data_IF_375039923088
#
_entry.id   IF_375039923088
#
_cell.length_a   1.000
_cell.length_b   1.000
_cell.length_c   1.000
_cell.angle_alpha   90.00
_cell.angle_beta   90.00
_cell.angle_gamma   90.00
#
_symmetry.space_group_name_H-M   'P 1'
#
loop_
_entity.id
_entity.type
_entity.pdbx_description
1 polymer ?
#
# COMPACT_ATOMS: atom_id res chain seq x y z
N UNK A 1 5.17 -46.59 -3.52
CA UNK A 1 6.04 -46.28 -4.53
C UNK A 1 5.72 -44.28 -4.65
N UNK A 2 6.55 -43.85 -3.78
CA UNK A 2 6.14 -42.39 -3.42
C UNK A 2 7.04 -41.23 -4.76
N UNK A 3 6.39 -40.31 -5.31
CA UNK A 3 7.11 -39.54 -5.87
C UNK A 3 8.34 -38.72 -5.22
N UNK A 4 8.97 -38.46 -6.40
CA UNK A 4 10.31 -37.68 -5.50
C UNK A 4 10.09 -36.10 -5.52
N UNK A 5 10.43 -35.41 -4.71
CA UNK A 5 10.36 -33.98 -4.13
C UNK A 5 11.34 -33.07 -5.32
N UNK A 6 10.68 -32.13 -5.83
CA UNK A 6 11.35 -31.00 -6.69
C UNK A 6 12.37 -30.27 -5.75
N UNK A 7 13.66 -30.06 -6.69
CA UNK A 7 14.48 -29.67 -5.99
C UNK A 7 14.98 -28.28 -7.37
N UNK A 8 15.18 -27.27 -6.58
CA UNK A 8 15.59 -26.53 -7.30
C UNK A 8 16.72 -26.32 -7.68
N UNK A 9 17.13 -25.96 -9.07
CA UNK A 9 18.41 -26.12 -9.61
C UNK A 9 19.65 -25.22 -9.58
N UNK A 10 19.81 -24.39 -8.37
CA UNK A 10 21.22 -23.27 -9.19
C UNK A 10 22.12 -23.36 -9.63
N UNK A 11 22.62 -23.14 -10.70
CA UNK A 11 23.42 -23.22 -11.49
C UNK A 11 24.83 -22.53 -10.79
N UNK A 12 25.66 -24.02 -10.50
CA UNK A 12 27.07 -23.32 -9.83
C UNK A 12 27.86 -22.64 -10.74
N UNK A 13 28.58 -21.12 -10.14
CA UNK A 13 29.06 -20.37 -10.50
C UNK A 13 30.84 -21.16 -10.62
N UNK A 14 30.63 -21.02 -11.79
CA UNK A 14 32.39 -21.23 -12.26
C UNK A 14 33.21 -20.60 -11.95
N UNK A 15 34.74 -20.49 -11.35
CA UNK A 15 35.42 -19.03 -11.02
C UNK A 15 36.57 -19.38 -12.28
N UNK A 16 36.14 -17.63 -12.84
CA UNK A 16 36.77 -17.43 -14.08
C UNK A 16 37.98 -16.94 -13.77
N UNK A 17 39.60 -17.37 -14.14
CA UNK A 17 40.71 -16.77 -13.93
C UNK A 17 40.99 -15.08 -14.29
N UNK A 18 40.82 -14.45 -13.80
CA UNK A 18 41.40 -12.84 -14.04
C UNK A 18 42.19 -12.73 -15.33
N UNK A 19 41.46 -11.91 -16.15
CA UNK A 19 42.07 -11.08 -17.46
C UNK A 19 41.63 -9.69 -17.22
N UNK A 20 43.09 -9.40 -17.54
CA UNK A 20 43.62 -8.19 -17.08
C UNK A 20 42.41 -6.42 -17.90
N UNK A 21 42.55 -5.56 -17.90
CA UNK A 21 40.94 -4.88 -18.55
C UNK A 21 42.03 -4.23 -20.17
N UNK A 22 41.30 -4.73 -20.66
CA UNK A 22 41.27 -3.87 -22.24
C UNK A 22 40.04 -2.22 -21.86
N UNK A 23 40.90 -1.45 -22.46
CA UNK A 23 40.24 -0.16 -22.32
C UNK A 23 39.07 -0.40 -23.44
N UNK A 24 37.51 -0.37 -22.60
CA UNK A 24 36.00 -0.84 -23.37
C UNK A 24 35.89 0.72 -23.52
N UNK A 25 35.98 1.34 -24.77
CA UNK A 25 35.16 2.46 -25.49
C UNK A 25 33.83 2.84 -24.86
N UNK A 26 33.15 3.63 -24.46
CA UNK A 26 31.83 3.75 -23.95
C UNK A 26 31.00 3.57 -25.24
N UNK A 27 30.07 2.61 -24.93
CA UNK A 27 29.30 2.01 -25.40
C UNK A 27 28.07 3.19 -25.12
N UNK A 28 27.28 3.94 -26.30
CA UNK A 28 26.32 4.80 -26.35
C UNK A 28 25.35 3.78 -25.61
N UNK A 29 24.46 4.75 -24.74
CA UNK A 29 23.70 4.17 -23.95
C UNK A 29 22.45 3.99 -25.01
N UNK A 30 22.31 2.29 -25.12
CA UNK A 30 20.87 1.96 -25.58
C UNK A 30 19.55 2.24 -25.04
N UNK A 31 18.51 2.75 -25.42
CA UNK A 31 17.10 2.76 -24.80
C UNK A 31 16.82 1.31 -23.89
N UNK A 32 17.41 0.13 -23.78
CA UNK A 32 17.03 -0.69 -23.22
C UNK A 32 17.80 -0.82 -21.42
N UNK A 33 18.17 0.49 -21.54
CA UNK A 33 18.58 0.55 -20.03
C UNK A 33 17.83 1.75 -19.16
N UNK A 34 17.43 2.20 -19.73
CA UNK A 34 16.52 4.00 -18.92
C UNK A 34 14.99 3.03 -18.58
N UNK A 35 15.19 3.09 -17.20
CA UNK A 35 13.75 2.64 -16.07
C UNK A 35 13.99 4.50 -15.59
N UNK A 36 13.42 5.02 -16.22
CA UNK A 36 13.01 6.52 -16.12
C UNK A 36 11.92 6.18 -15.38
N UNK A 37 11.41 5.77 -14.50
CA UNK A 37 10.89 5.42 -13.49
C UNK A 37 10.86 5.26 -11.87
N UNK A 38 12.53 4.42 -11.83
CA UNK A 38 13.45 3.80 -10.88
C UNK A 38 13.52 4.89 -9.92
N UNK A 39 13.84 6.22 -10.87
CA UNK A 39 14.62 7.31 -9.69
C UNK A 39 13.53 8.14 -9.05
N UNK A 40 12.23 8.33 -9.73
CA UNK A 40 11.13 8.81 -8.83
C UNK A 40 11.34 8.63 -7.48
N UNK A 41 11.57 10.13 -6.33
CA UNK A 41 11.37 9.77 -5.39
C UNK A 41 9.98 9.11 -4.74
N UNK A 42 9.50 8.21 -4.05
CA UNK A 42 8.14 7.38 -3.65
C UNK A 42 7.58 8.72 -3.17
N UNK A 43 6.33 8.07 -3.00
CA UNK A 43 5.54 9.63 -2.36
C UNK A 43 5.38 9.79 -0.68
N UNK A 44 5.65 10.53 -0.19
CA UNK A 44 6.26 11.36 0.92
C UNK A 44 5.33 10.46 2.44
N UNK A 45 3.98 9.87 1.98
CA UNK A 45 3.38 9.62 2.68
C UNK A 45 3.07 7.94 2.33
N UNK A 46 3.50 7.27 1.88
CA UNK A 46 4.22 5.54 1.63
C UNK A 46 4.28 5.45 3.00
N UNK A 47 3.58 3.72 2.60
CA UNK A 47 3.76 3.39 3.82
C UNK A 47 5.19 2.42 4.29
N UNK A 48 5.96 2.58 5.10
CA UNK A 48 7.35 2.15 5.02
C UNK A 48 6.88 0.59 5.54
N UNK A 49 6.74 1.09 7.16
CA UNK A 49 6.26 -0.28 7.94
C UNK A 49 5.15 -0.23 8.81
N UNK A 50 4.63 -1.40 8.87
CA UNK A 50 3.09 -1.87 9.41
C UNK A 50 3.31 -2.60 10.57
N UNK A 51 3.04 -1.75 12.05
CA UNK A 51 2.89 -2.30 13.01
C UNK A 51 1.85 -2.78 13.63
N UNK A 52 1.78 -3.39 14.66
CA UNK A 52 0.34 -3.58 15.30
C UNK A 52 0.10 -2.65 15.72
N UNK A 53 0.25 -1.06 16.08
CA UNK A 53 -0.17 -0.23 16.85
C UNK A 53 -0.25 1.00 16.05
N UNK A 54 0.70 0.80 15.11
CA UNK A 54 0.93 1.87 14.46
C UNK A 54 1.47 1.55 12.93
N UNK A 55 1.77 2.94 11.93
CA UNK A 55 2.79 2.96 10.98
C UNK A 55 3.57 3.95 10.99
N UNK A 56 4.21 3.04 9.79
CA UNK A 56 5.88 4.36 9.91
C UNK A 56 5.71 4.41 8.29
N UNK A 57 5.83 6.09 7.79
CA UNK A 57 5.97 6.29 6.39
C UNK A 57 7.27 7.13 6.13
N UNK A 58 7.58 6.76 4.50
CA UNK A 58 8.74 6.88 4.31
C UNK A 58 8.83 8.22 4.28
N UNK A 59 8.68 9.50 4.84
CA UNK A 59 8.64 10.60 5.61
C UNK A 59 9.60 10.36 6.64
N UNK A 60 9.55 9.57 7.34
CA UNK A 60 9.94 9.38 9.10
C UNK A 60 9.10 9.33 9.92
N UNK A 61 7.76 9.70 9.43
CA UNK A 61 6.19 10.27 10.04
C UNK A 61 6.13 8.43 11.21
N UNK A 62 5.64 8.70 12.27
CA UNK A 62 5.26 7.72 12.87
C UNK A 62 3.42 7.89 13.52
N UNK A 63 2.73 7.40 12.79
CA UNK A 63 1.29 7.49 13.45
C UNK A 63 1.12 7.32 14.97
N UNK A 64 0.23 7.83 15.72
CA UNK A 64 -0.04 7.69 17.38
C UNK A 64 -0.34 6.27 17.45
N UNK A 65 0.05 5.56 18.36
CA UNK A 65 -0.77 3.89 18.95
C UNK A 65 -1.94 4.06 18.82
N UNK A 66 -2.70 2.94 18.47
CA UNK A 66 -3.85 2.99 18.32
C UNK A 66 -4.88 3.32 17.12
N UNK A 67 -4.01 4.58 16.53
CA UNK A 67 -4.84 4.80 15.27
C UNK A 67 -4.73 4.31 14.33
N UNK A 68 -5.39 4.09 12.97
CA UNK A 68 -5.36 3.73 12.00
C UNK A 68 -4.82 4.80 11.01
N UNK A 69 -4.57 5.20 9.82
CA UNK A 69 -4.52 5.94 9.30
C UNK A 69 -4.88 6.47 7.41
N UNK A 70 -4.95 7.51 7.52
CA UNK A 70 -5.72 7.96 6.36
C UNK A 70 -5.23 8.79 5.53
N UNK A 71 -4.62 8.29 4.24
CA UNK A 71 -3.78 8.74 3.01
C UNK A 71 -4.49 9.08 2.10
N UNK A 72 -4.38 10.36 1.65
CA UNK A 72 -4.64 11.22 0.52
C UNK A 72 -4.03 12.40 -0.14
N UNK A 73 -3.98 11.53 -1.78
CA UNK A 73 -2.55 12.86 -2.20
C UNK A 73 -1.12 12.54 -1.50
N UNK A 74 -0.76 13.88 -0.64
CA UNK A 74 0.50 14.07 0.19
C UNK A 74 0.36 14.33 1.44
N UNK A 75 -1.47 14.07 2.19
CA UNK A 75 -1.78 14.30 3.02
C UNK A 75 -1.73 12.78 3.54
N UNK A 76 -1.50 12.85 5.00
CA UNK A 76 -1.56 11.81 6.38
C UNK A 76 -2.71 12.48 7.27
N UNK A 77 -3.18 11.45 7.62
CA UNK A 77 -4.23 11.97 8.76
C UNK A 77 -4.52 11.23 9.31
N UNK A 78 -4.49 10.99 11.17
CA UNK A 78 -4.82 10.19 12.28
C UNK A 78 -6.04 9.82 11.43
N UNK A 79 -6.51 8.72 11.65
CA UNK A 79 -7.74 7.79 11.28
C UNK A 79 -8.24 7.24 12.64
N UNK A 80 -9.37 7.71 13.20
CA UNK A 80 -9.69 6.70 14.87
C UNK A 80 -10.84 6.70 14.49
N UNK A 81 -11.71 5.48 13.71
CA UNK A 81 -13.04 5.22 13.45
C UNK A 81 -13.53 4.19 15.13
N UNK A 82 -14.58 4.60 15.10
CA UNK A 82 -15.39 3.43 15.66
C UNK A 82 -15.85 2.33 15.16
N UNK A 83 -14.52 1.52 14.93
CA UNK A 83 -14.59 0.60 13.99
C UNK A 83 -15.72 -1.06 14.81
N UNK A 84 -16.38 -1.42 14.46
CA UNK A 84 -17.06 -2.76 15.06
C UNK A 84 -17.63 -3.61 14.15
N UNK A 85 -17.02 -4.71 14.65
CA UNK A 85 -17.45 -6.05 14.04
C UNK A 85 -17.93 -6.85 13.84
N UNK A 86 -19.18 -7.31 13.05
CA UNK A 86 -20.21 -8.14 13.50
C UNK A 86 -20.44 -9.07 12.14
N UNK A 87 -20.70 -10.44 12.43
CA UNK A 87 -20.58 -11.79 11.14
C UNK A 87 -19.93 -11.55 9.85
N UNK A 88 -18.54 -10.98 10.45
CA UNK A 88 -17.80 -10.64 9.30
C UNK A 88 -17.60 -9.53 8.92
N UNK A 89 -18.71 -8.63 8.85
CA UNK A 89 -19.31 -7.12 8.36
C UNK A 89 -17.90 -6.19 9.53
N UNK A 90 -17.10 -5.17 9.02
CA UNK A 90 -16.88 -3.75 9.64
C UNK A 90 -17.45 -2.88 9.29
N UNK A 91 -18.19 -2.17 10.57
CA UNK A 91 -18.99 -0.97 10.47
C UNK A 91 -17.78 0.05 10.60
N UNK A 92 -17.41 1.44 10.08
CA UNK A 92 -16.57 2.39 10.84
C UNK A 92 -16.95 3.78 11.80
N UNK A 93 -18.63 3.38 11.87
CA UNK A 93 -19.50 4.91 12.39
C UNK A 93 -19.97 6.02 11.74
N UNK A 94 -20.54 6.97 12.26
CA UNK A 94 -20.60 8.14 11.82
C UNK A 94 -19.14 9.14 11.84
N UNK A 95 -18.99 9.44 10.66
CA UNK A 95 -17.62 10.24 10.43
C UNK A 95 -16.28 9.70 9.80
N UNK A 96 -16.11 8.69 9.90
CA UNK A 96 -15.14 8.09 9.46
C UNK A 96 -15.18 8.13 7.96
N UNK A 97 -16.09 8.71 7.20
CA UNK A 97 -15.84 9.28 5.94
C UNK A 97 -15.24 10.70 5.95
N UNK A 98 -15.40 11.89 6.47
CA UNK A 98 -15.41 13.17 7.01
C UNK A 98 -14.67 13.58 5.80
N UNK A 99 -13.48 12.92 5.93
CA UNK A 99 -12.06 13.43 5.01
C UNK A 99 -12.96 13.43 3.22
N UNK A 100 -13.31 12.46 3.07
CA UNK A 100 -13.73 12.54 1.82
C UNK A 100 -15.39 13.34 1.35
N UNK A 101 -15.94 13.46 2.34
CA UNK A 101 -16.89 14.69 2.34
C UNK A 101 -16.42 15.91 2.02
N UNK A 102 -15.34 16.79 2.55
CA UNK A 102 -14.83 17.53 2.42
C UNK A 102 -13.96 17.86 1.11
N UNK A 103 -12.66 16.96 0.83
CA UNK A 103 -11.94 17.18 -0.31
C UNK A 103 -12.61 16.92 -1.91
N UNK A 104 -11.75 17.67 -2.33
CA UNK A 104 -11.94 18.24 -3.82
C UNK A 104 -10.96 18.06 -4.70
N UNK A 105 -10.69 17.63 -5.66
CA UNK A 105 -11.38 16.38 -6.35
C UNK A 105 -11.78 15.48 -5.88
N UNK A 106 -12.71 14.31 -5.62
CA UNK A 106 -12.74 13.00 -4.60
C UNK A 106 -11.82 12.26 -5.32
N UNK A 107 -11.90 11.54 -4.72
CA UNK A 107 -10.41 10.33 -4.78
C UNK A 107 -11.39 9.15 -5.73
N UNK A 108 -10.55 8.80 -6.86
CA UNK A 108 -12.00 7.63 -7.49
C UNK A 108 -11.45 6.17 -7.42
N UNK A 109 -10.52 6.45 -6.20
CA UNK A 109 -10.42 4.55 -5.50
C UNK A 109 -10.23 4.66 -3.74
N UNK A 110 -10.73 4.03 -3.52
CA UNK A 110 -10.00 4.23 -2.26
C UNK A 110 -10.00 3.41 -1.66
N UNK A 111 -8.59 2.56 -0.81
CA UNK A 111 -8.57 1.34 -0.89
C UNK A 111 -8.90 1.09 1.07
N UNK A 112 -9.15 0.10 1.12
CA UNK A 112 -9.74 0.30 2.55
C UNK A 112 -8.55 -1.02 3.63
N UNK A 113 -7.87 -0.63 4.16
CA UNK A 113 -6.86 -1.88 5.10
C UNK A 113 -8.03 -2.50 6.88
N UNK A 114 -8.04 -3.51 6.60
CA UNK A 114 -8.85 -3.65 7.57
C UNK A 114 -8.65 -4.58 8.62
N UNK A 115 -6.98 -4.73 8.95
CA UNK A 115 -6.39 -5.07 9.87
C UNK A 115 -5.50 -6.42 9.09
N UNK A 116 -5.40 -7.55 10.01
CA UNK A 116 -4.51 -8.57 9.76
C UNK A 116 -5.62 -9.74 8.69
N UNK A 117 -6.63 -9.32 8.56
CA UNK A 117 -7.56 -10.15 7.48
C UNK A 117 -8.64 -9.08 6.39
N UNK A 118 -8.89 -9.60 5.41
CA UNK A 118 -9.94 -9.25 5.24
C UNK A 118 -11.17 -9.10 5.31
N UNK A 119 -12.14 -7.75 6.06
CA UNK A 119 -13.14 -8.23 5.99
C UNK A 119 -14.41 -7.53 5.21
N UNK A 120 -15.78 -7.92 5.46
CA UNK A 120 -16.26 -6.73 4.19
C UNK A 120 -16.87 -5.90 5.06
N UNK A 121 -17.02 -4.44 4.28
CA UNK A 121 -17.56 -3.45 4.38
C UNK A 121 -19.08 -3.57 5.14
N UNK A 122 -19.58 -2.49 6.36
CA UNK A 122 -21.06 -2.89 6.35
C UNK A 122 -21.88 -1.94 5.23
N UNK A 123 -23.43 -2.56 5.07
CA UNK A 123 -24.26 -1.76 3.75
C UNK A 123 -24.27 0.02 4.02
N UNK A 124 -24.32 -0.20 5.66
CA UNK A 124 -24.37 1.79 5.36
C UNK A 124 -22.95 2.68 5.24
N UNK A 125 -21.91 2.10 4.94
CA UNK A 125 -20.72 2.29 4.55
C UNK A 125 -20.32 2.30 3.01
N UNK A 126 -20.63 1.12 2.91
CA UNK A 126 -20.59 1.15 1.50
C UNK A 126 -21.50 1.77 0.55
N UNK A 127 -22.92 2.35 1.01
CA UNK A 127 -23.82 3.49 0.68
C UNK A 127 -22.99 4.65 0.83
N UNK A 128 -22.44 5.25 1.88
CA UNK A 128 -21.83 6.80 1.83
C UNK A 128 -21.04 7.04 1.15
N UNK A 129 -20.06 6.13 0.82
CA UNK A 129 -18.77 6.25 0.15
C UNK A 129 -19.35 6.18 -1.29
N UNK A 130 -19.97 5.17 -1.55
CA UNK A 130 -20.83 5.16 -3.23
C UNK A 130 -21.30 6.42 -3.56
N UNK A 131 -22.23 7.27 -2.64
CA UNK A 131 -23.00 8.65 -2.48
C UNK A 131 -21.95 9.62 -3.06
N UNK A 132 -20.54 9.63 -2.38
CA UNK A 132 -19.37 10.56 -2.80
C UNK A 132 -18.83 10.32 -4.07
N UNK A 133 -19.42 9.03 -5.08
CA UNK A 133 -19.07 8.65 -6.26
C UNK A 133 -17.65 7.84 -5.91
N UNK A 134 -17.32 7.62 -5.09
CA UNK A 134 -15.79 6.92 -4.51
C UNK A 134 -15.76 5.50 -4.82
N UNK A 135 -15.10 4.94 -5.55
CA UNK A 135 -15.18 3.37 -5.75
C UNK A 135 -14.00 2.90 -4.40
N UNK A 136 -14.44 1.86 -4.51
CA UNK A 136 -13.70 0.83 -2.97
C UNK A 136 -12.80 -0.66 -3.58
N UNK A 137 -11.43 -0.42 -2.64
CA UNK A 137 -11.13 -1.93 -2.53
C UNK A 137 -10.89 -2.62 -1.11
N UNK A 138 -11.18 -3.51 -0.95
CA UNK A 138 -10.88 -3.84 0.52
C UNK A 138 -10.22 -5.22 1.07
N UNK A 139 -8.78 -5.08 1.78
CA UNK A 139 -7.92 -6.04 1.74
C UNK A 139 -7.60 -5.97 3.33
N UNK A 140 -6.85 -6.71 3.66
CA UNK A 140 -5.57 -6.67 5.27
C UNK A 140 -4.61 -5.67 4.82
N UNK A 141 -4.32 -4.97 5.63
CA UNK A 141 -4.06 -4.04 6.05
C UNK A 141 -2.47 -3.70 5.24
N UNK A 142 -1.75 -4.94 5.35
CA UNK A 142 -0.52 -5.16 4.62
C UNK A 142 -0.81 -5.00 3.15
N UNK A 143 -1.67 -5.61 2.27
CA UNK A 143 -1.63 -5.49 1.22
C UNK A 143 -2.10 -4.26 0.71
N UNK A 144 -2.82 -3.50 1.62
CA UNK A 144 -3.51 -2.01 1.39
C UNK A 144 -2.59 -1.19 1.12
N UNK A 145 -1.55 -1.43 2.37
CA UNK A 145 -0.40 -0.70 2.13
C UNK A 145 0.16 -0.28 0.74
N UNK A 146 0.34 -2.05 0.44
CA UNK A 146 1.38 -2.14 -0.60
C UNK A 146 1.06 -1.61 -1.65
N UNK A 147 -0.48 -1.78 -1.79
CA UNK A 147 -1.45 -1.52 -3.36
C UNK A 147 -1.30 0.45 -3.32
N UNK A 148 -1.70 0.67 -2.35
CA UNK A 148 -1.50 2.13 -2.50
C UNK A 148 -0.25 2.91 -2.16
N UNK A 149 1.16 2.58 -2.08
CA UNK A 149 2.07 2.76 -2.00
C UNK A 149 2.49 2.45 -4.23
N UNK A 150 2.09 1.47 -4.64
CA UNK A 150 2.23 1.26 -6.46
C UNK A 150 1.14 2.89 -6.49
N UNK A 151 0.31 2.42 -6.56
CA UNK A 151 -0.46 3.28 -7.22
C UNK A 151 -0.52 4.88 -7.17
N UNK A 152 0.10 5.23 -5.99
CA UNK A 152 0.47 6.61 -5.60
C UNK A 152 1.95 6.65 -6.07
N UNK A 153 2.47 6.00 -6.77
CA UNK A 153 3.61 5.72 -7.61
C UNK A 153 3.65 6.06 -8.81
N UNK A 154 2.79 5.67 -9.21
CA UNK A 154 2.19 5.59 -11.04
C UNK A 154 1.14 6.45 -11.76
N UNK A 155 0.31 6.98 -10.67
CA UNK A 155 -0.55 7.75 -10.80
C UNK A 155 -0.47 8.99 -9.76
N UNK A 156 0.37 10.36 -10.23
CA UNK A 156 0.26 11.33 -9.24
C UNK A 156 -1.28 11.18 -8.70
N UNK A 157 -2.10 11.04 -7.76
CA UNK A 157 -3.55 11.57 -7.80
C UNK A 157 -4.49 10.64 -7.85
N UNK A 158 -6.05 10.70 -6.97
CA UNK A 158 -7.17 10.08 -7.21
C UNK A 158 -7.21 9.21 -6.45
N UNK A 159 -6.41 8.60 -5.92
CA UNK A 159 -6.69 7.51 -5.03
C UNK A 159 -6.45 7.71 -3.51
N UNK A 160 -7.09 7.32 -2.30
CA UNK A 160 -7.08 7.45 -1.30
C UNK A 160 -6.89 5.93 -0.55
N UNK A 161 -6.17 6.17 0.67
CA UNK A 161 -6.24 4.93 1.59
C UNK A 161 -6.90 5.64 3.35
N UNK A 162 -7.52 4.14 3.36
CA UNK A 162 -7.95 4.24 4.67
C UNK A 162 -7.49 2.73 5.26
N UNK A 163 -6.78 3.04 6.76
CA UNK A 163 -5.89 1.79 6.60
C UNK A 163 -5.94 1.45 8.54
N UNK A 164 -6.63 0.63 9.27
CA UNK A 164 -6.75 0.41 10.13
C UNK A 164 -5.32 -0.66 10.76
N UNK A 165 -4.72 0.19 12.14
CA UNK A 165 -3.26 -1.08 12.44
C UNK A 165 -3.42 -2.37 12.59
N UNK A 166 -2.22 -2.88 12.16
CA UNK A 166 -2.21 -4.21 11.98
C UNK A 166 -2.44 -5.05 13.00
N UNK A 167 -2.57 -4.68 14.32
CA UNK A 167 -3.43 -5.46 15.42
C UNK A 167 -4.48 -5.51 15.61
N UNK A 168 -5.38 -4.63 15.09
CA UNK A 168 -6.70 -4.73 14.36
C UNK A 168 -7.21 -5.79 14.31
N UNK A 169 -7.88 -6.69 15.54
CA UNK A 169 -8.94 -7.66 15.46
C UNK A 169 -10.50 -7.42 15.08
N UNK A 170 -11.00 -7.43 14.14
CA UNK A 170 -12.59 -7.33 14.12
C UNK A 170 -12.90 -9.45 14.27
#
# INVERSE_FOLDING_TARGET
>A
PTPPRSRSLYPTLHPSRARAPEPATPAAPGISGLDIYGDLPGPVNSVEALYDTHFLLASGTRTAAGSGVFLLNDCVFAWAPDAACKDGLVGFGEGAWGVLEVVWPKPELLIIGTGKRTLLLAPDDRRRIAELGVRVDIMDTGSAAAEFNLLATERGGGIAGALLAGGFRG
#
